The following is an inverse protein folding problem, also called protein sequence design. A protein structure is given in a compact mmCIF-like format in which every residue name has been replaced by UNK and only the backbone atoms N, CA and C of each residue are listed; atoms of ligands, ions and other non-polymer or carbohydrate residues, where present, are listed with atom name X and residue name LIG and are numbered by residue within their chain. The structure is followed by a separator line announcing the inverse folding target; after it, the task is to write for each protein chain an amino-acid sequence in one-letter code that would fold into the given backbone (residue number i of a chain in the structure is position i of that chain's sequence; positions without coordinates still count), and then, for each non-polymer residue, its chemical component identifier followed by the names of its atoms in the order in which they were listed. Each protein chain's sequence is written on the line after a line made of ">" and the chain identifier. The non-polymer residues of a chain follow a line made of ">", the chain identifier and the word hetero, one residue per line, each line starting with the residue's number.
data_IF_204430167500
#
_entry.id   IF_204430167500
#
_cell.length_a   1.000
_cell.length_b   1.000
_cell.length_c   1.000
_cell.angle_alpha   90.00
_cell.angle_beta   90.00
_cell.angle_gamma   90.00
#
_symmetry.space_group_name_H-M   'P 1'
#
loop_
_entity.id
_entity.type
_entity.pdbx_description
1 polymer ?
#
# COMPACT_ATOMS: atom_id res chain seq x y z
N UNK A 1 -17.02 12.51 -26.05
CA UNK A 1 -16.55 12.79 -24.96
C UNK A 1 -14.97 12.69 -24.29
N UNK A 2 -14.31 13.63 -24.47
CA UNK A 2 -13.02 13.61 -24.81
C UNK A 2 -12.68 13.16 -23.50
N UNK A 3 -12.27 11.49 -23.05
CA UNK A 3 -11.37 10.64 -21.80
C UNK A 3 -9.88 10.87 -21.78
N UNK A 4 -9.23 11.65 -22.52
CA UNK A 4 -7.61 11.31 -22.63
C UNK A 4 -7.01 12.95 -22.12
N UNK A 5 -7.80 13.87 -21.93
CA UNK A 5 -7.79 14.75 -20.96
C UNK A 5 -7.11 14.65 -19.48
N UNK A 6 -7.62 13.59 -19.09
CA UNK A 6 -7.44 13.52 -17.57
C UNK A 6 -6.17 12.98 -17.00
N UNK A 7 -5.42 11.89 -17.81
CA UNK A 7 -4.60 10.89 -17.32
C UNK A 7 -3.32 11.23 -17.06
N UNK A 8 -2.89 12.71 -17.85
CA UNK A 8 -1.85 13.42 -17.91
C UNK A 8 -1.02 13.96 -16.59
N UNK A 9 -2.42 14.33 -15.74
CA UNK A 9 -1.94 15.66 -15.28
C UNK A 9 -1.95 14.76 -13.59
N UNK A 10 -0.56 13.62 -13.33
CA UNK A 10 -0.01 13.11 -12.30
C UNK A 10 0.19 14.07 -11.33
N UNK A 11 0.86 15.33 -11.45
CA UNK A 11 0.87 16.79 -10.81
C UNK A 11 -0.29 17.18 -10.16
N UNK A 12 -1.94 17.48 -10.69
CA UNK A 12 -2.89 17.42 -10.28
C UNK A 12 -3.27 16.81 -8.80
N UNK A 13 -3.88 17.56 -7.92
CA UNK A 13 -4.23 17.81 -6.92
C UNK A 13 -5.03 16.51 -6.75
N UNK A 14 -6.25 16.49 -7.87
CA UNK A 14 -7.22 15.41 -7.33
C UNK A 14 -6.47 13.93 -7.90
N UNK A 15 -5.15 13.67 -8.58
CA UNK A 15 -4.53 12.74 -9.18
C UNK A 15 -3.78 12.00 -7.91
N UNK A 16 -2.98 13.33 -6.97
CA UNK A 16 -2.15 12.88 -6.11
C UNK A 16 -3.24 12.81 -4.82
N UNK A 17 -4.17 12.76 -4.38
CA UNK A 17 -5.38 12.78 -3.65
C UNK A 17 -5.93 11.61 -3.55
N UNK A 18 -6.40 11.02 -5.44
CA UNK A 18 -6.63 9.59 -5.31
C UNK A 18 -5.38 8.87 -4.91
N UNK A 19 -4.46 9.03 -4.84
CA UNK A 19 -2.90 8.01 -4.56
C UNK A 19 -3.03 8.29 -3.01
N UNK A 20 -2.90 9.07 -2.40
CA UNK A 20 -3.11 9.13 -0.74
C UNK A 20 -4.21 7.97 -0.22
N UNK A 21 -5.30 8.19 -0.94
CA UNK A 21 -6.22 7.62 -0.33
C UNK A 21 -6.37 6.16 -1.13
N UNK A 22 -5.66 5.93 -1.98
CA UNK A 22 -5.12 4.63 -2.21
C UNK A 22 -4.11 3.93 -1.00
N UNK A 23 -3.46 4.53 -0.58
CA UNK A 23 -1.80 4.00 0.02
C UNK A 23 -2.79 3.54 1.52
N UNK A 24 -3.87 4.88 1.94
CA UNK A 24 -4.95 4.99 3.45
C UNK A 24 -5.14 3.28 3.03
N UNK A 25 -6.13 3.25 2.36
CA UNK A 25 -6.94 2.03 2.17
C UNK A 25 -5.87 0.66 2.24
N UNK A 26 -4.67 0.42 1.45
CA UNK A 26 -3.76 -0.31 1.94
C UNK A 26 -3.00 -0.45 2.73
N UNK A 27 -2.81 0.54 3.78
CA UNK A 27 -2.32 0.57 5.26
C UNK A 27 -3.21 0.27 6.38
N UNK A 28 -4.46 0.55 5.87
CA UNK A 28 -6.25 0.08 6.75
C UNK A 28 -5.94 -1.26 6.60
N UNK A 29 -6.15 -2.10 5.15
CA UNK A 29 -5.61 -3.04 5.26
C UNK A 29 -4.96 -4.69 6.26
N UNK A 30 -3.47 -3.60 5.68
CA UNK A 30 -2.00 -3.88 6.40
C UNK A 30 -2.28 -4.09 7.93
N UNK A 31 -3.19 -3.44 8.69
CA UNK A 31 -3.04 -3.29 9.81
C UNK A 31 -1.96 -2.97 10.78
N UNK A 32 -1.01 -2.20 9.69
CA UNK A 32 0.62 -1.47 10.15
C UNK A 32 0.25 -0.51 11.24
N UNK A 33 0.51 -0.51 12.55
CA UNK A 33 0.65 0.72 13.22
C UNK A 33 1.09 2.10 13.05
N UNK A 34 0.67 2.64 13.10
CA UNK A 34 1.12 3.85 12.22
C UNK A 34 1.99 5.37 13.34
N UNK A 35 3.28 5.00 12.09
CA UNK A 35 4.06 6.32 12.60
C UNK A 35 4.11 7.29 11.65
N UNK A 36 3.83 7.26 10.71
CA UNK A 36 3.41 8.57 9.35
C UNK A 36 2.52 8.49 8.46
N UNK A 37 1.47 9.36 8.24
CA UNK A 37 0.53 9.64 7.09
C UNK A 37 0.61 9.30 5.87
N UNK A 38 -0.09 8.74 5.07
CA UNK A 38 -0.65 8.35 3.68
C UNK A 38 0.49 9.70 3.39
N UNK A 39 -0.93 10.54 3.49
CA UNK A 39 -0.70 12.14 3.11
C UNK A 39 1.71 12.48 3.18
N UNK A 40 1.95 11.81 4.13
CA UNK A 40 3.43 12.19 4.48
C UNK A 40 4.25 11.42 3.32
N UNK A 41 4.15 10.03 3.80
CA UNK A 41 4.36 8.84 2.04
C UNK A 41 4.39 9.83 1.14
N UNK A 42 2.92 9.78 0.63
CA UNK A 42 2.92 10.19 -0.87
C UNK A 42 3.27 11.50 -0.82
N UNK A 43 3.36 12.37 -0.07
CA UNK A 43 4.42 14.01 -0.62
C UNK A 43 6.22 13.90 -0.38
N UNK A 44 6.89 12.17 0.48
CA UNK A 44 7.85 11.75 0.54
C UNK A 44 8.18 10.97 -1.32
N UNK A 45 6.93 10.63 -1.87
CA UNK A 45 6.93 9.94 -3.21
C UNK A 45 6.93 10.77 -4.12
N UNK A 46 6.41 11.73 -4.41
CA UNK A 46 6.11 12.87 -4.99
C UNK A 46 7.28 13.40 -5.18
N UNK A 47 7.94 14.24 -4.25
CA UNK A 47 9.52 15.10 -4.02
C UNK A 47 10.61 14.29 -5.03
N UNK A 48 10.63 12.31 -4.44
CA UNK A 48 11.84 12.50 -4.71
C UNK A 48 11.28 11.67 -6.24
N UNK A 49 10.13 11.15 -6.85
CA UNK A 49 9.52 11.27 -8.42
C UNK A 49 10.10 12.21 -9.35
N UNK A 50 10.88 11.97 -10.44
CA UNK A 50 10.82 13.32 -11.35
C UNK A 50 10.10 12.71 -12.20
N UNK A 51 9.41 11.86 -12.30
CA UNK A 51 8.63 11.58 -13.72
C UNK A 51 7.22 11.15 -13.24
N UNK A 52 6.37 10.81 -14.15
CA UNK A 52 4.81 9.87 -13.91
C UNK A 52 5.13 8.66 -13.02
N UNK A 53 6.16 7.70 -14.21
CA UNK A 53 6.72 6.88 -14.09
C UNK A 53 7.05 5.68 -13.04
N UNK A 54 7.82 6.95 -12.58
CA UNK A 54 8.74 6.67 -11.32
C UNK A 54 7.46 7.36 -10.07
N UNK A 55 7.27 7.65 -10.02
CA UNK A 55 6.02 8.21 -9.19
C UNK A 55 4.75 6.96 -8.99
N UNK A 56 4.63 6.58 -10.49
CA UNK A 56 3.78 5.17 -9.85
C UNK A 56 4.11 4.06 -9.76
N UNK A 57 5.58 4.13 -9.74
CA UNK A 57 6.34 2.65 -9.76
C UNK A 57 6.43 2.57 -8.33
N UNK A 58 6.78 3.52 -7.59
CA UNK A 58 6.83 3.60 -6.21
C UNK A 58 5.84 3.63 -5.55
N UNK A 59 4.74 4.40 -5.47
CA UNK A 59 3.46 4.06 -5.18
C UNK A 59 2.88 2.52 -5.23
N UNK A 60 3.17 2.12 -6.42
CA UNK A 60 2.16 0.60 -6.90
C UNK A 60 3.42 -0.29 -5.68
N UNK A 61 4.93 0.09 -5.48
CA UNK A 61 6.03 -0.83 -4.82
C UNK A 61 4.94 -0.65 -3.34
N UNK A 62 4.77 0.57 -2.72
CA UNK A 62 4.46 0.96 -1.11
C UNK A 62 3.24 -0.16 -1.06
N UNK A 63 1.78 0.36 -1.76
CA UNK A 63 0.56 -0.50 -1.67
C UNK A 63 0.68 -2.06 -1.70
N UNK A 64 1.28 -2.57 -2.90
CA UNK A 64 2.03 -3.46 -2.78
C UNK A 64 2.74 -4.53 -1.23
N UNK A 65 3.49 -3.65 -0.92
CA UNK A 65 4.13 -3.66 0.65
C UNK A 65 2.85 -3.85 1.74
N UNK A 66 2.64 -3.21 1.52
CA UNK A 66 1.42 -2.94 2.90
C UNK A 66 0.29 -4.05 2.25
N UNK A 67 -0.22 -4.78 1.30
CA UNK A 67 -0.99 -5.42 1.03
C UNK A 67 -0.22 -7.30 1.61
N UNK A 68 1.15 -7.49 1.15
CA UNK A 68 2.20 -8.05 1.07
C UNK A 68 2.21 -8.24 3.00
N UNK A 69 2.03 -7.55 3.46
CA UNK A 69 2.38 -7.23 5.43
C UNK A 69 1.11 -8.21 5.83
N UNK A 70 -0.56 -7.40 4.91
CA UNK A 70 -1.43 -7.99 5.19
C UNK A 70 -1.55 -9.61 5.09
N UNK A 71 -0.98 -10.04 4.04
CA UNK A 71 -1.02 -11.56 3.48
C UNK A 71 -0.47 -12.35 4.43
N UNK A 72 1.52 -11.91 4.92
CA UNK A 72 2.37 -12.32 5.55
C UNK A 72 2.04 -12.99 7.13
N UNK A 73 1.01 -11.55 7.37
CA UNK A 73 0.31 -12.17 8.43
C UNK A 73 -1.15 -12.46 9.05
N UNK A 74 -1.51 -12.94 7.36
CA UNK A 74 -2.43 -13.71 7.62
C UNK A 74 -2.04 -15.18 7.70
N UNK A 75 -0.90 -15.39 6.92
CA UNK A 75 -0.55 -16.70 6.61
C UNK A 75 0.61 -17.33 7.97
N UNK A 76 0.79 -16.25 8.92
CA UNK A 76 0.95 -17.08 9.69
C UNK A 76 0.36 -17.23 11.29
N UNK A 77 -1.04 -16.78 10.78
CA UNK A 77 -2.26 -17.41 11.51
C UNK A 77 -2.51 -18.52 11.60
N UNK A 78 -2.44 -19.28 10.48
CA UNK A 78 -2.65 -20.56 9.98
C UNK A 78 -1.99 -21.86 10.01
N UNK A 79 -0.81 -21.18 11.09
CA UNK A 79 0.28 -22.76 10.95
C UNK A 79 0.45 -22.75 12.35
N UNK A 80 -0.73 -22.13 13.02
CA UNK A 80 -0.86 -21.89 14.56
C UNK A 80 -1.91 -23.04 15.33
N UNK A 81 -2.19 -24.32 14.59
CA UNK A 81 -3.40 -24.92 14.91
C UNK A 81 -2.80 -26.42 14.16
N UNK A 82 -1.30 -27.11 14.15
CA UNK A 82 -1.11 -28.43 14.43
C UNK A 82 -0.11 -28.25 15.40
N UNK A 83 -0.47 -28.32 16.47
CA UNK A 83 -0.39 -29.44 17.87
C UNK A 83 -1.43 -30.04 18.21
N UNK A 84 -1.49 -30.77 17.47
CA UNK A 84 -2.82 -32.29 18.25
C UNK A 84 -1.95 -33.34 18.55
N UNK A 85 -1.95 -33.71 19.80
CA UNK A 85 -2.26 -34.89 19.32
C UNK A 85 -0.81 -35.67 20.73
N UNK A 86 -1.17 -35.74 21.73
CA UNK A 86 -0.72 -35.93 22.65
C UNK A 86 0.71 -36.50 22.71
N UNK A 87 2.17 -37.35 23.30
CA UNK A 87 2.30 -38.07 23.32
C UNK A 87 2.75 -38.36 25.33
N UNK A 88 1.70 -39.18 25.49
CA UNK A 88 1.78 -39.61 26.95
C UNK A 88 2.26 -41.01 26.90
N UNK A 89 3.43 -41.38 27.11
CA UNK A 89 4.02 -42.71 27.70
C UNK A 89 5.33 -42.58 27.97
#
# INVERSE_FOLDING_TARGET
>A
MDVSGQETDWRSAAFRQKLVSQIEDAMRKAGVAHSKSSKDMESHVFLKAKTRDEYLSLVARLIIHFRDIHNKKSQASVSGKFSSVGWQE
#
